data_IF_413330494902
#
_entry.id   IF_413330494902
#
_cell.length_a   1.000
_cell.length_b   1.000
_cell.length_c   1.000
_cell.angle_alpha   90.00
_cell.angle_beta   90.00
_cell.angle_gamma   90.00
#
_symmetry.space_group_name_H-M   'P 1'
#
loop_
_entity.id
_entity.type
_entity.pdbx_description
1 polymer ?
#
# COMPACT_ATOMS: atom_id res chain seq x y z
N UNK A 1 -19.07 8.04 2.31
CA UNK A 1 -19.06 7.01 0.99
C UNK A 1 -17.90 7.33 -0.32
N UNK A 2 -16.97 6.88 -0.96
CA UNK A 2 -16.13 7.56 -1.91
C UNK A 2 -17.29 7.19 -3.59
N UNK A 3 -16.67 8.00 -3.86
CA UNK A 3 -17.15 8.65 -5.21
C UNK A 3 -16.29 7.33 -6.42
N UNK A 4 -17.53 6.42 -6.47
CA UNK A 4 -16.60 5.46 -7.55
C UNK A 4 -15.52 6.15 -8.43
N UNK A 5 -15.88 7.02 -9.30
CA UNK A 5 -15.11 8.09 -9.58
C UNK A 5 -14.04 8.39 -9.49
N UNK A 6 -14.16 9.04 -8.06
CA UNK A 6 -12.56 9.49 -7.22
C UNK A 6 -11.56 7.92 -7.09
N UNK A 7 -12.47 6.87 -6.36
CA UNK A 7 -11.81 5.72 -6.09
C UNK A 7 -10.73 5.65 -7.44
N UNK A 8 -11.53 5.33 -8.63
CA UNK A 8 -10.45 4.78 -10.13
C UNK A 8 -9.98 5.64 -10.27
N UNK A 9 -9.51 6.65 -9.80
CA UNK A 9 -8.84 7.66 -10.07
C UNK A 9 -7.38 7.92 -8.90
N UNK A 10 -7.88 6.78 -7.44
CA UNK A 10 -6.99 7.21 -6.61
C UNK A 10 -5.93 5.69 -6.16
N UNK A 11 -4.68 6.54 -6.20
CA UNK A 11 -3.76 5.38 -5.74
C UNK A 11 -3.86 5.00 -4.02
N UNK A 12 -4.14 4.02 -3.81
CA UNK A 12 -4.04 3.24 -2.13
C UNK A 12 -2.20 3.23 -2.27
N UNK A 13 -1.76 3.93 -0.78
CA UNK A 13 0.04 3.65 -1.10
C UNK A 13 0.32 3.45 0.49
N UNK A 14 0.52 2.24 1.09
CA UNK A 14 0.60 1.72 2.26
C UNK A 14 2.26 1.51 2.68
N UNK A 15 2.73 2.49 3.18
CA UNK A 15 4.16 2.06 4.02
C UNK A 15 4.31 0.91 4.86
N UNK A 16 4.81 -0.05 4.48
CA UNK A 16 4.79 -0.92 5.23
C UNK A 16 6.30 -1.60 6.12
N UNK A 17 6.44 -2.01 7.14
CA UNK A 17 7.66 -2.51 7.82
C UNK A 17 7.58 -3.47 8.63
N UNK A 18 8.23 -4.35 7.88
CA UNK A 18 7.86 -6.07 8.67
C UNK A 18 6.16 -6.11 9.64
N UNK A 19 5.28 -5.53 8.19
CA UNK A 19 4.07 -6.14 8.63
C UNK A 19 3.72 -7.33 7.53
N UNK A 20 4.21 -8.67 7.57
CA UNK A 20 3.41 -10.13 7.24
C UNK A 20 2.28 -10.26 7.32
N UNK A 21 2.42 -9.82 8.96
CA UNK A 21 1.10 -10.65 9.75
C UNK A 21 -0.50 -10.17 9.02
N UNK A 22 -0.28 -8.50 8.37
CA UNK A 22 -1.70 -7.80 8.37
C UNK A 22 -1.58 -7.64 6.94
N UNK A 23 -0.15 -7.52 6.13
CA UNK A 23 -0.41 -6.94 5.09
C UNK A 23 -1.32 -7.32 3.99
N UNK A 24 -1.79 -8.54 3.84
CA UNK A 24 -2.41 -9.28 2.86
C UNK A 24 -3.70 -8.91 3.62
N UNK A 25 -4.36 -8.58 4.52
CA UNK A 25 -5.58 -8.75 4.82
C UNK A 25 -6.00 -6.86 4.61
N UNK A 26 -5.14 -6.37 4.90
CA UNK A 26 -5.09 -4.82 4.92
C UNK A 26 -5.83 -5.00 3.03
N UNK A 27 -4.68 -5.27 2.54
CA UNK A 27 -4.70 -4.92 0.77
C UNK A 27 -6.05 -5.71 0.19
N UNK A 28 -6.66 -7.00 0.79
CA UNK A 28 -7.45 -8.09 0.42
C UNK A 28 -9.13 -6.82 0.79
N UNK A 29 -9.16 -6.25 2.19
CA UNK A 29 -9.97 -5.59 2.78
C UNK A 29 -10.03 -3.98 1.74
N UNK A 30 -9.50 -3.57 1.43
CA UNK A 30 -9.52 -2.26 0.42
C UNK A 30 -9.83 -3.04 -0.92
N UNK A 31 -9.22 -3.70 -1.51
CA UNK A 31 -9.57 -4.49 -2.62
C UNK A 31 -11.11 -4.93 -2.98
N UNK A 32 -11.55 -4.99 -1.16
CA UNK A 32 -12.80 -5.62 -1.64
C UNK A 32 -13.73 -4.19 -1.48
N UNK A 33 -13.66 -3.08 -1.24
CA UNK A 33 -14.26 -1.99 -0.55
C UNK A 33 -14.39 -0.89 -2.16
N UNK A 34 -13.39 -1.73 -2.91
CA UNK A 34 -13.61 -0.72 -4.24
C UNK A 34 -12.68 -0.43 -5.01
N UNK A 35 -13.01 -0.14 -6.14
CA UNK A 35 -12.07 -0.18 -7.48
C UNK A 35 -11.45 0.71 -7.40
N UNK A 36 -9.97 0.31 -6.79
CA UNK A 36 -8.90 1.88 -6.76
C UNK A 36 -8.15 1.63 -8.11
N UNK A 37 -7.71 2.58 -8.21
CA UNK A 37 -6.54 2.69 -9.46
C UNK A 37 -5.31 1.66 -9.33
N UNK A 38 -5.14 1.24 -8.25
CA UNK A 38 -3.98 0.79 -7.91
C UNK A 38 -3.73 0.48 -6.75
N UNK A 39 -3.25 -0.62 -5.64
CA UNK A 39 -2.52 -0.26 -4.29
C UNK A 39 -1.30 -0.53 -4.60
N UNK A 40 -0.82 0.33 -4.04
CA UNK A 40 0.51 0.31 -4.46
C UNK A 40 1.36 0.40 -2.33
N UNK A 41 2.01 -0.85 -1.89
CA UNK A 41 2.83 -1.56 -1.23
C UNK A 41 4.28 -0.43 -1.12
N UNK A 42 4.83 0.19 -0.38
CA UNK A 42 6.07 0.69 -0.08
C UNK A 42 6.65 -0.16 1.06
N UNK A 43 7.57 -1.50 0.67
CA UNK A 43 8.10 -2.35 1.23
C UNK A 43 9.49 -1.68 2.11
N UNK A 44 9.17 -0.83 3.44
CA UNK A 44 10.67 0.02 3.33
C UNK A 44 11.53 -0.74 4.20
N UNK A 45 12.02 -1.80 3.39
CA UNK A 45 13.61 -2.82 3.42
C UNK A 45 13.13 -3.87 4.70
N UNK A 46 11.47 -4.42 4.78
CA UNK A 46 11.46 -5.78 5.86
C UNK A 46 12.41 -6.87 6.15
N UNK A 47 12.19 -7.03 6.72
CA UNK A 47 13.18 -8.82 7.18
C UNK A 47 12.12 -9.62 7.30
N UNK A 48 10.97 -9.64 6.99
CA UNK A 48 9.95 -11.03 7.10
C UNK A 48 9.50 -10.52 5.75
N UNK A 49 8.57 -11.01 5.36
CA UNK A 49 7.84 -11.30 4.14
C UNK A 49 6.74 -10.68 3.78
N UNK A 50 6.77 -9.12 4.26
CA UNK A 50 5.80 -8.86 3.72
C UNK A 50 5.74 -7.80 2.52
N UNK A 51 6.73 -7.66 1.38
CA UNK A 51 6.61 -7.47 0.03
C UNK A 51 5.73 -8.63 -0.46
N UNK A 52 6.26 -9.48 -0.08
CA UNK A 52 5.95 -11.07 -1.27
C UNK A 52 4.18 -11.21 -0.70
N UNK A 53 4.06 -11.27 0.71
CA UNK A 53 2.50 -11.25 1.30
C UNK A 53 1.58 -10.12 0.53
N UNK A 54 2.22 -8.95 0.38
CA UNK A 54 1.20 -7.84 0.00
C UNK A 54 1.18 -8.56 -1.90
N UNK A 55 1.98 -8.47 -2.52
CA UNK A 55 2.56 -9.21 -3.90
C UNK A 55 1.28 -10.33 -4.08
N UNK A 56 1.07 -11.36 -3.28
CA UNK A 56 0.31 -12.06 -3.04
C UNK A 56 -1.23 -12.04 -3.07
N UNK A 57 -1.35 -10.76 -2.15
CA UNK A 57 -2.79 -10.26 -1.77
C UNK A 57 -3.29 -9.18 -3.08
N UNK A 58 -2.23 -9.31 -4.47
CA UNK A 58 -2.86 -8.43 -5.62
C UNK A 58 -2.05 -6.49 -5.42
N UNK A 59 -1.48 -6.64 -4.19
CA UNK A 59 -0.41 -5.13 -4.47
C UNK A 59 0.39 -4.92 -5.80
N UNK A 60 0.94 -3.83 -5.69
CA UNK A 60 1.91 -3.51 -6.89
C UNK A 60 2.93 -3.15 -5.67
N UNK A 61 4.54 -3.92 -5.28
CA UNK A 61 5.37 -3.79 -4.44
C UNK A 61 6.46 -2.90 -4.99
N UNK A 62 6.72 -1.94 -4.09
CA UNK A 62 8.33 -1.16 -4.03
C UNK A 62 8.97 -1.38 -3.02
N UNK A 63 10.23 -1.54 -3.01
CA UNK A 63 10.75 -1.99 -2.00
C UNK A 63 12.50 -1.20 -1.62
N UNK A 64 12.34 -0.87 -0.31
CA UNK A 64 13.41 0.06 -0.44
C UNK A 64 14.69 -1.31 0.20
N UNK A 65 15.97 -1.06 0.12
CA UNK A 65 17.20 -1.62 -0.03
C UNK A 65 17.16 -1.69 1.67
N UNK A 66 16.84 -1.20 2.09
CA UNK A 66 17.11 -1.16 4.06
C UNK A 66 15.89 0.08 4.26
N UNK A 67 15.36 0.26 5.68
CA UNK A 67 14.86 0.77 6.45
C UNK A 67 15.25 1.96 6.42
N UNK A 68 14.31 2.71 5.59
CA UNK A 68 14.46 4.44 5.54
C UNK A 68 13.67 5.46 5.84
N UNK A 69 12.31 4.75 7.17
CA UNK A 69 11.50 5.57 7.79
C UNK A 69 10.05 5.74 6.94
N UNK A 70 9.01 6.05 7.51
CA UNK A 70 7.60 5.81 7.19
C UNK A 70 7.43 6.91 6.36
N UNK A 71 8.23 8.34 6.23
CA UNK A 71 8.25 9.60 5.77
C UNK A 71 8.76 9.18 4.64
N UNK A 72 9.61 8.41 4.09
CA UNK A 72 10.52 8.05 3.03
C UNK A 72 9.69 7.02 1.84
N UNK A 73 9.15 6.24 3.10
CA UNK A 73 8.14 5.64 2.11
C UNK A 73 6.85 5.87 1.48
N UNK A 74 6.61 6.89 2.65
CA UNK A 74 5.39 7.89 1.98
C UNK A 74 5.53 8.38 0.69
N UNK A 75 6.87 8.93 0.79
CA UNK A 75 7.51 9.86 -0.25
C UNK A 75 7.51 9.30 -1.50
N UNK A 76 8.26 7.94 -1.44
CA UNK A 76 8.19 7.11 -2.51
C UNK A 76 6.83 6.32 -3.32
N UNK A 77 6.08 6.75 -2.15
CA UNK A 77 4.36 6.26 -2.59
C UNK A 77 3.79 7.30 -3.88
N UNK A 78 4.41 8.24 -2.77
CA UNK A 78 3.53 9.52 -3.94
C UNK A 78 3.97 10.17 -5.06
N UNK A 79 5.83 9.73 -4.71
CA UNK A 79 6.34 9.60 -6.50
C UNK A 79 6.00 9.08 -7.34
N UNK A 80 5.90 7.57 -7.36
CA UNK A 80 5.77 6.42 -7.85
C UNK A 80 3.78 6.21 -8.36
N UNK A 81 2.95 6.84 -6.93
CA UNK A 81 1.57 6.43 -8.01
C UNK A 81 1.23 7.02 -8.91
N UNK A 82 0.32 6.07 -9.82
CA UNK A 82 -0.47 6.93 -11.18
C UNK A 82 -1.49 7.53 -11.37
N UNK A 83 -2.55 7.55 -9.65
CA UNK A 83 -3.48 8.17 -9.85
C UNK A 83 -3.49 9.27 -9.62
N UNK A 84 -4.85 10.47 -10.06
CA UNK A 84 -4.90 11.70 -10.20
C UNK A 84 -5.13 12.19 -8.10
N UNK A 85 -5.20 10.94 -7.58
CA UNK A 85 -5.59 11.29 -5.89
C UNK A 85 -5.06 10.06 -5.43
N UNK A 86 -4.12 10.22 -3.93
CA UNK A 86 -3.46 9.67 -3.72
C UNK A 86 -3.84 9.39 -1.63
N UNK A 87 -4.69 8.15 -1.56
CA UNK A 87 -4.80 7.85 -0.50
C UNK A 87 -3.79 7.17 0.67
N UNK A 88 -3.41 7.42 1.61
CA UNK A 88 -2.43 7.17 2.63
C UNK A 88 -3.22 6.20 3.34
N UNK A 89 -2.50 4.83 3.75
CA UNK A 89 -3.45 3.65 4.51
C UNK A 89 -2.42 2.86 5.50
N UNK A 90 -3.11 2.75 6.85
CA UNK A 90 -2.11 1.74 7.34
C UNK A 90 -1.81 0.37 7.47
N UNK A 91 -0.71 0.13 6.74
CA UNK A 91 -0.18 -1.70 6.71
C UNK A 91 -0.95 -2.46 8.00
N UNK A 92 -0.95 -2.07 9.19
CA UNK A 92 -1.02 -2.83 10.52
C UNK A 92 -2.27 -3.21 10.64
N UNK A 93 -3.30 -2.70 9.54
CA UNK A 93 -4.76 -2.46 9.81
C UNK A 93 -5.77 -1.68 10.88
N UNK A 94 -7.09 -1.65 10.96
CA UNK A 94 -7.52 -1.49 11.93
C UNK A 94 -8.43 -2.01 12.73
N UNK A 95 -8.58 -1.61 13.99
CA UNK A 95 -9.31 -2.98 14.97
C UNK A 95 -10.54 -1.99 15.76
#
# INVERSE_FOLDING_TARGET
MADPANTAATSVVIPAFNEAASIATVVRGLSAAAHWREILVIDDGSSDNTGAQASTAGARVIRHPYNKGNGAAVKTGIRDATGTFVLIADAAGQH
#
